data_IF_493291670657
#
_entry.id   IF_493291670657
#
_cell.length_a   1.000
_cell.length_b   1.000
_cell.length_c   1.000
_cell.angle_alpha   90.00
_cell.angle_beta   90.00
_cell.angle_gamma   90.00
#
_symmetry.space_group_name_H-M   'P 1'
#
loop_
_entity.id
_entity.type
_entity.pdbx_description
1 polymer ?
#
# COMPACT_ATOMS: atom_id res chain seq x y z
N UNK A 1 4.25 -12.85 31.47
CA UNK A 1 3.11 -12.13 30.54
C UNK A 1 1.54 -12.38 30.77
N UNK A 2 1.21 -11.50 31.58
CA UNK A 2 -0.40 -11.74 31.57
C UNK A 2 -1.24 -12.11 30.75
N UNK A 3 -2.17 -13.06 30.70
CA UNK A 3 -3.13 -12.80 29.84
C UNK A 3 -4.47 -12.07 29.40
N UNK A 4 -4.79 -11.71 28.30
CA UNK A 4 -5.13 -10.73 28.19
C UNK A 4 -6.47 -11.68 27.98
N UNK A 5 -7.93 -11.30 28.78
CA UNK A 5 -9.04 -12.30 28.59
C UNK A 5 -9.94 -10.94 27.67
N UNK A 6 -9.71 -11.48 26.27
CA UNK A 6 -11.80 -10.70 25.51
C UNK A 6 -12.84 -11.25 25.66
N UNK A 7 -13.73 -10.35 26.21
CA UNK A 7 -15.11 -10.43 26.08
C UNK A 7 -15.39 -10.39 24.65
N UNK A 8 -15.22 -9.83 23.53
CA UNK A 8 -15.44 -10.44 22.17
C UNK A 8 -15.95 -11.50 21.44
N UNK A 9 -16.70 -11.60 20.95
CA UNK A 9 -17.60 -12.92 20.74
C UNK A 9 -17.12 -12.97 19.36
N UNK A 10 -16.21 -13.56 18.40
CA UNK A 10 -16.10 -13.26 16.80
C UNK A 10 -17.56 -13.83 16.17
N UNK A 11 -18.19 -14.80 16.63
CA UNK A 11 -19.55 -15.44 16.15
C UNK A 11 -20.70 -14.48 15.91
N UNK A 12 -20.70 -13.49 17.03
CA UNK A 12 -21.45 -12.59 17.21
C UNK A 12 -22.30 -11.81 15.69
N UNK A 13 -23.41 -11.42 15.93
CA UNK A 13 -23.97 -10.73 14.67
C UNK A 13 -23.18 -9.16 14.42
N UNK A 14 -23.01 -8.76 15.89
CA UNK A 14 -22.56 -7.24 15.64
C UNK A 14 -20.63 -7.38 15.41
N UNK A 15 -20.43 -8.38 16.02
CA UNK A 15 -18.97 -8.40 15.54
C UNK A 15 -18.87 -8.93 13.38
N UNK A 16 -19.58 -9.59 13.35
CA UNK A 16 -19.74 -9.44 11.85
C UNK A 16 -19.99 -8.11 11.58
N UNK A 17 -21.34 -7.80 11.59
CA UNK A 17 -21.29 -6.12 10.85
C UNK A 17 -20.10 -5.22 11.05
N UNK A 18 -19.40 -5.54 11.88
CA UNK A 18 -17.98 -4.08 12.19
C UNK A 18 -17.06 -4.88 11.66
N UNK A 19 -16.39 -5.89 11.40
CA UNK A 19 -15.67 -6.91 10.58
C UNK A 19 -15.77 -6.46 8.92
N UNK A 20 -17.39 -7.00 8.41
CA UNK A 20 -17.72 -6.59 7.32
C UNK A 20 -17.45 -4.86 6.82
N UNK A 21 -17.72 -3.91 7.75
CA UNK A 21 -17.81 -2.18 7.59
C UNK A 21 -16.20 -1.99 7.54
N UNK A 22 -14.99 -2.49 8.48
CA UNK A 22 -13.85 -2.47 8.10
C UNK A 22 -13.01 -2.60 7.26
N UNK A 23 -13.81 -4.06 6.72
CA UNK A 23 -13.53 -4.44 5.48
C UNK A 23 -13.38 -3.71 4.23
N UNK A 24 -14.64 -3.15 4.48
CA UNK A 24 -14.79 -1.82 3.39
C UNK A 24 -14.22 -1.21 3.31
N UNK A 25 -13.50 -0.70 4.61
CA UNK A 25 -12.51 0.46 4.22
C UNK A 25 -11.30 0.39 3.93
N UNK A 26 -10.51 -0.88 4.83
CA UNK A 26 -9.47 -1.93 3.75
C UNK A 26 -9.48 -1.52 2.45
N UNK A 27 -10.62 -2.24 1.87
CA UNK A 27 -10.74 -2.47 0.62
C UNK A 27 -10.71 -0.89 -0.56
N UNK A 28 -11.07 -0.05 -0.25
CA UNK A 28 -10.92 1.66 -0.35
C UNK A 28 -9.52 1.47 -0.32
N UNK A 29 -9.29 1.48 0.35
CA UNK A 29 -7.64 2.15 1.11
C UNK A 29 -6.93 1.13 -0.12
N UNK A 30 -6.46 -0.39 -0.20
CA UNK A 30 -6.07 -1.06 -1.19
C UNK A 30 -6.34 -0.60 -2.62
N UNK A 31 -7.58 -0.33 -2.70
CA UNK A 31 -7.66 0.10 -4.22
C UNK A 31 -7.66 0.81 -4.71
N UNK A 32 -7.03 2.54 -3.87
CA UNK A 32 -6.51 3.48 -3.74
C UNK A 32 -4.93 3.53 -3.99
N UNK A 33 -4.21 2.43 -3.15
CA UNK A 33 -2.92 2.11 -3.33
C UNK A 33 -2.42 1.68 -4.62
N UNK A 34 -3.37 0.39 -4.80
CA UNK A 34 -3.26 -0.36 -6.70
C UNK A 34 -3.56 0.78 -7.84
N UNK A 35 -4.13 1.58 -7.43
CA UNK A 35 -4.19 2.95 -8.72
C UNK A 35 -2.98 3.68 -8.81
N UNK A 36 -2.60 3.96 -7.42
CA UNK A 36 -1.02 4.88 -7.68
C UNK A 36 0.08 3.43 -8.29
N UNK A 37 -0.29 2.46 -8.04
CA UNK A 37 0.90 1.09 -8.51
C UNK A 37 0.74 0.94 -10.52
N UNK A 38 -0.49 0.83 -10.75
CA UNK A 38 -1.01 1.05 -12.07
C UNK A 38 -0.63 2.38 -12.61
N UNK A 39 -0.69 3.21 -12.09
CA UNK A 39 0.01 4.22 -12.68
C UNK A 39 1.58 4.33 -13.03
N UNK A 40 1.68 4.70 -12.02
CA UNK A 40 3.69 3.98 -12.11
C UNK A 40 3.97 3.09 -13.33
N UNK A 41 3.22 1.76 -13.33
CA UNK A 41 3.41 0.71 -14.29
C UNK A 41 2.98 1.36 -15.57
N UNK A 42 2.50 2.32 -15.46
CA UNK A 42 2.28 2.73 -17.55
C UNK A 42 3.51 3.40 -17.96
N UNK A 43 4.11 3.88 -17.24
CA UNK A 43 5.69 4.49 -17.09
C UNK A 43 6.79 3.07 -17.28
N UNK A 44 6.53 1.72 -17.20
CA UNK A 44 7.42 0.64 -17.75
C UNK A 44 8.29 0.93 -18.99
N UNK A 45 7.44 1.28 -20.06
CA UNK A 45 8.05 0.91 -21.61
C UNK A 45 8.92 2.35 -21.82
N UNK A 46 8.60 3.64 -21.54
CA UNK A 46 9.93 4.42 -21.06
C UNK A 46 11.14 4.29 -20.56
N UNK A 47 10.65 3.29 -19.06
CA UNK A 47 11.91 2.85 -18.87
C UNK A 47 12.67 1.37 -18.92
N UNK A 48 12.06 1.27 -20.08
CA UNK A 48 13.04 -0.24 -20.44
C UNK A 48 13.30 0.59 -21.92
N UNK A 49 12.86 0.99 -22.18
CA UNK A 49 13.83 1.91 -23.29
C UNK A 49 15.12 2.41 -23.22
N UNK A 50 15.40 3.28 -21.93
CA UNK A 50 16.09 3.69 -21.41
C UNK A 50 17.19 2.92 -20.51
N UNK A 51 16.74 1.39 -20.70
CA UNK A 51 17.60 0.30 -19.97
C UNK A 51 17.41 0.37 -18.51
N UNK A 52 16.46 1.14 -17.61
CA UNK A 52 15.96 1.72 -16.30
C UNK A 52 15.13 0.43 -15.76
N UNK A 53 15.31 0.10 -14.59
CA UNK A 53 14.36 -0.67 -13.69
C UNK A 53 12.82 0.47 -13.20
N UNK A 54 12.42 0.39 -12.74
CA UNK A 54 11.11 1.13 -12.03
C UNK A 54 11.50 1.76 -10.39
N UNK A 55 10.86 2.12 -10.01
CA UNK A 55 11.21 2.53 -8.37
C UNK A 55 11.69 1.29 -7.62
N UNK A 56 10.12 1.00 -7.84
CA UNK A 56 9.78 -0.04 -6.87
C UNK A 56 10.41 -1.12 -7.00
N UNK A 57 10.63 -1.81 -8.26
CA UNK A 57 12.06 -2.79 -9.09
C UNK A 57 13.60 -2.63 -8.09
N UNK A 58 13.65 -1.81 -7.87
CA UNK A 58 14.98 -1.04 -7.76
C UNK A 58 15.05 -1.82 -5.89
N UNK A 59 13.62 -1.29 -5.50
CA UNK A 59 13.52 -1.35 -3.62
C UNK A 59 13.43 -2.55 -3.81
N UNK A 60 12.91 -3.51 -4.92
CA UNK A 60 13.09 -5.06 -4.52
C UNK A 60 14.29 -6.12 -4.60
N UNK A 61 15.08 -5.40 -5.13
CA UNK A 61 16.27 -5.80 -5.70
C UNK A 61 17.82 -5.53 -4.73
N UNK A 62 17.71 -4.27 -3.91
CA UNK A 62 17.93 -3.96 -2.92
C UNK A 62 18.27 -4.50 -1.23
N UNK A 63 16.31 -5.28 -1.49
CA UNK A 63 16.29 -5.61 -0.15
C UNK A 63 16.77 -7.46 -0.45
N UNK A 64 16.92 -7.40 1.23
CA UNK A 64 17.80 -8.77 1.43
C UNK A 64 16.19 -10.08 1.06
N UNK A 65 17.03 -11.26 0.63
CA UNK A 65 15.69 -12.11 0.23
C UNK A 65 14.88 -12.65 1.06
N UNK A 66 13.04 -12.31 0.78
CA UNK A 66 12.55 -13.01 2.03
C UNK A 66 12.33 -11.99 3.10
N UNK A 67 13.42 -10.96 3.26
CA UNK A 67 13.00 -9.79 4.14
C UNK A 67 11.96 -9.06 3.78
N UNK A 68 11.00 -8.60 5.21
CA UNK A 68 9.75 -7.78 4.70
C UNK A 68 10.63 -6.59 4.93
N UNK A 69 9.35 -5.37 4.34
CA UNK A 69 9.49 -4.22 3.78
C UNK A 69 8.02 -3.59 4.12
N UNK A 70 8.29 -2.65 5.39
CA UNK A 70 7.02 -2.09 5.82
C UNK A 70 7.63 -0.15 4.79
N UNK A 71 6.22 -0.19 3.93
CA UNK A 71 6.25 1.03 3.22
C UNK A 71 5.48 2.12 3.96
N UNK A 72 6.21 3.23 3.80
CA UNK A 72 5.56 4.43 4.62
C UNK A 72 5.03 5.32 3.76
N UNK A 73 3.81 6.14 3.79
CA UNK A 73 3.12 7.24 3.57
C UNK A 73 2.69 6.86 1.94
N UNK A 74 1.96 5.62 1.26
CA UNK A 74 1.73 4.86 0.37
C UNK A 74 0.72 6.25 -1.00
N UNK A 75 -0.30 7.12 -0.14
CA UNK A 75 -0.75 7.98 -0.03
C UNK A 75 -0.76 9.38 0.48
N UNK A 76 0.28 9.66 0.74
CA UNK A 76 0.48 11.23 0.77
C UNK A 76 0.73 12.17 -0.21
N UNK A 77 -0.31 13.10 -0.06
CA UNK A 77 -1.28 13.70 -1.50
C UNK A 77 -2.29 13.22 -1.98
N UNK A 78 -3.09 12.20 -1.50
CA UNK A 78 -4.10 12.01 -2.29
C UNK A 78 -4.95 12.66 -2.11
N UNK A 79 -5.89 12.82 -3.30
CA UNK A 79 -6.69 13.59 -3.76
C UNK A 79 -6.63 15.28 -3.67
N UNK A 80 -5.01 15.87 -3.30
CA UNK A 80 -4.67 16.91 -3.10
C UNK A 80 -4.62 17.87 -4.38
N UNK A 81 -4.57 19.12 -4.51
CA UNK A 81 -4.27 19.94 -5.52
C UNK A 81 -4.98 20.05 -7.01
N UNK A 82 -4.43 19.62 -8.30
CA UNK A 82 -4.79 19.36 -9.18
C UNK A 82 -5.73 17.81 -9.60
N UNK A 83 -5.12 16.77 -8.84
CA UNK A 83 -5.29 15.81 -8.77
C UNK A 83 -6.18 15.10 -8.11
N UNK A 84 -7.68 14.53 -8.90
CA UNK A 84 -8.83 14.44 -8.54
C UNK A 84 -8.86 13.13 -8.32
N UNK A 85 -8.04 11.99 -9.21
CA UNK A 85 -8.64 10.65 -9.09
C UNK A 85 -7.75 9.35 -8.27
N UNK A 86 -7.19 10.05 -7.56
CA UNK A 86 -6.07 9.29 -6.26
C UNK A 86 -4.84 8.65 -7.17
N UNK A 87 -4.41 8.39 -8.27
CA UNK A 87 -3.98 7.69 -9.08
C UNK A 87 -2.56 8.37 -8.79
N UNK A 88 -2.04 9.43 -8.53
CA UNK A 88 -0.58 10.41 -8.17
C UNK A 88 -0.16 10.72 -6.68
N UNK A 89 -1.20 9.82 -5.95
CA UNK A 89 -0.53 9.55 -4.52
C UNK A 89 0.41 9.04 -3.80
N UNK A 90 0.99 9.23 -3.39
CA UNK A 90 2.45 8.76 -2.79
C UNK A 90 3.49 9.93 -2.70
N UNK A 91 3.41 10.99 -3.11
CA UNK A 91 4.17 12.28 -3.07
C UNK A 91 4.83 12.28 -3.94
N UNK A 92 4.89 11.46 -4.92
CA UNK A 92 5.98 10.86 -6.19
C UNK A 92 7.13 10.24 -5.58
N UNK A 93 7.23 9.76 -4.48
CA UNK A 93 7.93 8.68 -3.77
C UNK A 93 7.77 7.36 -3.21
N UNK A 94 8.65 6.28 -3.49
CA UNK A 94 8.11 5.07 -2.99
C UNK A 94 9.09 5.24 -1.51
N UNK A 95 9.04 4.85 -0.39
CA UNK A 95 9.94 4.76 0.80
C UNK A 95 9.40 3.96 1.88
N UNK A 96 9.78 3.50 2.55
CA UNK A 96 9.93 2.53 3.36
C UNK A 96 11.45 1.80 4.70
N UNK A 97 11.17 0.77 5.57
CA UNK A 97 11.97 0.23 6.07
C UNK A 97 12.27 -1.02 5.95
N UNK A 98 13.02 -1.87 5.96
CA UNK A 98 13.94 -3.02 5.69
C UNK A 98 15.19 -3.86 5.48
N UNK A 99 15.71 -4.94 5.29
CA UNK A 99 17.10 -5.08 5.54
C UNK A 99 17.70 -5.05 4.27
N UNK A 100 19.03 -4.84 4.29
CA UNK A 100 19.60 -4.25 2.99
C UNK A 100 21.29 -5.26 3.06
#
# INVERSE_FOLDING_TARGET
>A
MQPLNSDLSPRSPAYAANAAALQTEIDILRAAEQKVRDKAEEARPRFQQRNKLLPRERIGMLLDRGSPFLEVCTLAGYKMGAEKDGSMGGGGMSCGVGCV
#
